data_IF_335423272201
#
_entry.id   IF_335423272201
#
_cell.length_a   1.000
_cell.length_b   1.000
_cell.length_c   1.000
_cell.angle_alpha   90.00
_cell.angle_beta   90.00
_cell.angle_gamma   90.00
#
_symmetry.space_group_name_H-M   'P 1'
#
loop_
_entity.id
_entity.type
_entity.pdbx_description
1 polymer ?
#
# COMPACT_ATOMS: atom_id res chain seq x y z
N UNK A 1 8.37 -3.96 -28.98
CA UNK A 1 8.42 -4.23 -27.74
C UNK A 1 7.56 -3.18 -27.07
N UNK A 2 7.00 -4.12 -26.05
CA UNK A 2 5.91 -3.50 -25.02
C UNK A 2 7.03 -3.31 -23.77
N UNK A 3 6.80 -1.96 -23.61
CA UNK A 3 8.29 -1.15 -21.75
C UNK A 3 7.10 -1.53 -21.11
N UNK A 4 7.68 -2.46 -20.33
CA UNK A 4 7.53 -3.27 -18.88
C UNK A 4 7.09 -1.49 -18.04
N UNK A 5 6.20 -1.38 -17.34
CA UNK A 5 6.10 -0.08 -16.88
C UNK A 5 5.57 -0.76 -15.08
N UNK A 6 6.39 0.07 -14.51
CA UNK A 6 6.22 0.14 -12.96
C UNK A 6 5.54 1.21 -12.41
N UNK A 7 5.44 1.64 -11.08
CA UNK A 7 5.46 3.14 -10.45
C UNK A 7 7.23 3.43 -9.61
N UNK A 8 7.82 4.39 -9.55
CA UNK A 8 8.81 4.92 -9.47
C UNK A 8 9.34 5.22 -7.84
N UNK A 9 8.30 5.10 -6.96
CA UNK A 9 7.73 5.30 -5.75
C UNK A 9 8.10 3.71 -5.18
N UNK A 10 8.82 2.39 -5.96
CA UNK A 10 9.16 1.06 -5.86
C UNK A 10 10.96 1.78 -5.42
N UNK A 11 11.20 2.87 -5.68
CA UNK A 11 12.49 3.17 -5.35
C UNK A 11 12.98 4.49 -4.31
N UNK A 12 11.57 4.66 -4.22
CA UNK A 12 11.63 5.57 -3.04
C UNK A 12 12.73 5.39 -1.95
N UNK A 13 13.26 4.98 -1.13
CA UNK A 13 14.03 4.68 -0.22
C UNK A 13 15.43 5.31 -0.78
N UNK A 14 15.72 5.09 -2.01
CA UNK A 14 17.01 5.60 -2.48
C UNK A 14 17.18 7.55 -2.34
N UNK A 15 16.09 7.84 -2.63
CA UNK A 15 15.67 9.60 -2.60
C UNK A 15 15.09 9.71 -1.76
N UNK A 16 14.69 9.37 -0.58
CA UNK A 16 14.42 9.78 0.97
C UNK A 16 15.35 9.81 2.09
N UNK A 17 15.55 10.79 2.58
CA UNK A 17 16.09 11.26 4.24
C UNK A 17 16.11 9.96 4.88
N UNK A 18 17.01 9.22 5.08
CA UNK A 18 17.03 8.92 6.50
C UNK A 18 16.30 9.06 7.63
N UNK A 19 16.65 9.96 7.94
CA UNK A 19 16.43 10.39 9.28
C UNK A 19 15.10 11.49 9.58
N UNK A 20 13.90 11.11 9.91
CA UNK A 20 12.58 12.05 10.65
C UNK A 20 11.84 11.58 11.63
N UNK A 21 11.65 12.29 12.64
CA UNK A 21 11.32 12.22 14.29
C UNK A 21 9.81 12.26 13.98
N UNK A 22 8.79 11.42 13.79
CA UNK A 22 7.59 11.11 13.72
C UNK A 22 7.26 11.49 15.54
N UNK A 23 5.95 12.39 15.77
CA UNK A 23 5.74 12.42 16.85
C UNK A 23 4.95 11.47 18.06
N UNK A 24 4.92 11.04 18.74
CA UNK A 24 4.20 10.11 19.58
C UNK A 24 2.83 9.37 18.85
N UNK A 25 1.99 10.59 19.17
CA UNK A 25 0.24 10.81 18.90
C UNK A 25 0.51 9.93 17.17
N UNK A 26 1.18 9.94 16.58
CA UNK A 26 1.44 9.72 15.04
C UNK A 26 1.80 8.21 14.99
N UNK A 27 2.44 7.87 15.86
CA UNK A 27 2.98 6.64 15.62
C UNK A 27 1.95 5.59 15.19
N UNK A 28 2.02 4.40 15.28
CA UNK A 28 0.80 3.68 15.03
C UNK A 28 1.80 1.77 15.13
N UNK A 29 0.57 0.82 15.86
CA UNK A 29 1.07 -0.34 15.14
C UNK A 29 0.62 -0.67 14.03
N UNK A 30 -0.28 -0.30 13.11
CA UNK A 30 -0.96 -0.83 11.99
C UNK A 30 -1.85 0.49 11.39
N UNK A 31 -0.89 0.78 9.99
CA UNK A 31 -2.22 1.81 9.05
C UNK A 31 -2.89 1.08 8.38
N UNK A 32 -4.28 1.58 8.58
CA UNK A 32 -5.56 1.19 7.75
C UNK A 32 -5.56 1.87 6.35
N UNK A 33 -4.71 1.67 5.16
CA UNK A 33 -5.00 2.89 4.36
C UNK A 33 -6.35 2.36 3.28
N UNK A 34 -7.11 3.62 3.45
CA UNK A 34 -8.49 3.35 2.79
C UNK A 34 -8.99 3.75 1.86
N UNK A 35 -10.17 3.89 1.23
CA UNK A 35 -11.07 4.31 0.03
C UNK A 35 -12.06 4.38 0.98
N UNK A 36 -12.82 5.17 0.64
CA UNK A 36 -14.42 5.31 0.46
C UNK A 36 -15.25 4.42 -0.25
N UNK A 37 -15.72 3.19 0.22
CA UNK A 37 -16.47 2.36 -0.48
C UNK A 37 -17.27 2.83 -1.84
N UNK A 38 -18.08 3.73 -1.51
CA UNK A 38 -18.94 4.54 -3.28
C UNK A 38 -18.01 4.91 -4.44
N UNK A 39 -16.52 4.91 -3.34
CA UNK A 39 -14.90 5.43 -4.69
C UNK A 39 -14.24 4.46 -5.10
N UNK A 40 -14.75 3.34 -4.63
CA UNK A 40 -14.27 1.77 -5.27
C UNK A 40 -15.13 1.46 -6.27
N UNK A 41 -14.52 0.81 -7.26
CA UNK A 41 -15.08 0.06 -9.13
C UNK A 41 -15.00 -1.11 -8.37
N UNK A 42 -16.04 -1.01 -7.55
CA UNK A 42 -17.03 -2.46 -7.48
C UNK A 42 -17.95 -2.75 -7.06
N UNK A 43 -19.14 -3.90 -7.24
CA UNK A 43 -20.20 -3.90 -7.25
C UNK A 43 -20.88 -3.41 -5.79
N UNK A 44 -22.36 -3.14 -5.41
CA UNK A 44 -22.50 -2.34 -4.44
C UNK A 44 -22.07 -3.47 -3.29
N UNK A 45 -22.67 -4.81 -3.46
CA UNK A 45 -22.63 -5.51 -1.96
C UNK A 45 -21.39 -5.51 -1.79
N UNK A 46 -20.12 -5.54 -2.62
CA UNK A 46 -18.91 -5.16 -1.70
C UNK A 46 -18.61 -4.01 -1.09
N UNK A 47 -19.30 -3.16 -1.58
CA UNK A 47 -19.43 -2.08 -1.15
C UNK A 47 -19.73 -1.90 0.21
N UNK A 48 -20.82 -3.03 0.12
CA UNK A 48 -21.87 -2.55 1.61
C UNK A 48 -20.52 -3.59 3.25
N UNK A 49 -19.97 -4.69 2.21
CA UNK A 49 -19.01 -5.67 3.17
C UNK A 49 -18.06 -5.14 3.42
N UNK A 50 -17.72 -4.04 3.13
CA UNK A 50 -16.12 -3.12 3.50
C UNK A 50 -16.19 -2.98 4.87
N UNK A 51 -16.99 -2.34 5.79
CA UNK A 51 -17.37 -1.97 6.88
C UNK A 51 -17.02 -3.28 7.75
N UNK A 52 -17.81 -4.27 7.64
CA UNK A 52 -17.79 -5.38 8.26
C UNK A 52 -16.48 -5.99 8.24
N UNK A 53 -16.02 -6.26 7.14
CA UNK A 53 -14.58 -6.59 7.15
C UNK A 53 -13.30 -5.72 7.29
N UNK A 54 -13.56 -4.93 7.74
CA UNK A 54 -12.76 -3.96 8.39
C UNK A 54 -12.81 -3.81 10.00
N UNK A 55 -13.43 -3.99 10.76
CA UNK A 55 -14.24 -4.44 11.39
C UNK A 55 -13.54 -5.64 12.72
N UNK A 56 -14.01 -7.00 11.58
CA UNK A 56 -13.13 -7.73 11.82
C UNK A 56 -11.50 -7.98 11.78
N UNK A 57 -11.16 -7.44 10.76
CA UNK A 57 -9.76 -7.58 10.36
C UNK A 57 -9.12 -6.18 11.86
N UNK A 58 -9.68 -4.94 12.01
CA UNK A 58 -9.14 -4.30 13.30
C UNK A 58 -9.22 -5.33 14.71
N UNK A 59 -10.26 -6.03 14.69
CA UNK A 59 -10.30 -6.70 16.19
C UNK A 59 -9.22 -8.09 16.30
N UNK A 60 -9.25 -8.44 14.89
CA UNK A 60 -8.24 -9.62 14.48
C UNK A 60 -6.72 -9.39 14.86
N UNK A 61 -6.27 -7.97 14.15
CA UNK A 61 -5.24 -7.32 14.58
C UNK A 61 -4.98 -6.82 15.87
N UNK A 62 -5.90 -6.12 16.85
CA UNK A 62 -5.69 -6.32 18.23
C UNK A 62 -5.62 -7.37 18.75
N UNK A 63 -6.39 -8.25 18.58
CA UNK A 63 -5.71 -10.02 19.25
C UNK A 63 -4.39 -10.49 19.00
N UNK A 64 -3.98 -10.18 17.67
CA UNK A 64 -2.75 -10.46 17.65
C UNK A 64 -1.70 -9.27 18.04
N UNK A 65 -1.83 -8.71 19.03
CA UNK A 65 -1.05 -7.31 19.81
C UNK A 65 -0.43 -5.86 18.78
N UNK A 66 -1.74 -5.63 18.15
CA UNK A 66 -1.77 -4.54 17.39
C UNK A 66 -2.46 -3.25 17.80
N UNK A 67 -1.99 -2.57 19.03
CA UNK A 67 -2.59 -2.34 20.05
C UNK A 67 -3.33 -0.67 19.70
N UNK A 68 -2.45 -0.07 19.11
CA UNK A 68 -2.52 1.21 17.90
C UNK A 68 -2.79 1.08 16.73
N UNK A 69 -4.20 0.71 16.33
CA UNK A 69 -4.48 0.74 14.61
C UNK A 69 -5.58 2.06 14.30
N UNK A 70 -5.21 2.43 13.06
CA UNK A 70 -5.36 3.88 12.64
C UNK A 70 -5.50 3.73 11.40
N UNK A 71 -6.92 5.16 10.70
CA UNK A 71 -7.16 4.70 9.42
C UNK A 71 -6.09 5.54 8.73
N UNK A 72 -5.38 5.36 7.12
CA UNK A 72 -5.32 6.55 6.58
C UNK A 72 -5.88 6.93 5.69
N UNK A 73 -6.22 8.05 5.56
CA UNK A 73 -7.02 8.74 4.63
C UNK A 73 -5.89 9.06 3.59
N UNK A 74 -6.45 9.10 2.46
CA UNK A 74 -5.23 9.07 1.50
C UNK A 74 -6.14 10.52 0.59
N UNK A 75 -7.18 10.78 0.71
CA UNK A 75 -8.38 12.21 -0.01
C UNK A 75 -9.49 12.55 1.26
N UNK A 76 -9.80 13.64 1.33
CA UNK A 76 -10.41 14.42 2.18
C UNK A 76 -12.06 13.36 1.83
N UNK A 77 -12.45 12.67 0.98
CA UNK A 77 -13.67 11.73 0.83
C UNK A 77 -13.61 10.38 1.08
N UNK A 78 -12.30 10.70 1.88
CA UNK A 78 -11.87 9.20 2.82
C UNK A 78 -12.69 9.18 4.53
N UNK A 79 -12.67 10.86 4.73
CA UNK A 79 -12.62 10.78 6.43
C UNK A 79 -13.98 10.64 6.84
N UNK A 80 -15.16 11.14 6.03
CA UNK A 80 -16.31 10.40 6.65
C UNK A 80 -16.46 9.21 6.88
N UNK A 81 -16.34 8.50 5.89
CA UNK A 81 -15.82 6.81 6.07
C UNK A 81 -14.98 6.32 7.55
N UNK A 82 -13.99 6.53 7.15
CA UNK A 82 -13.23 7.00 8.56
C UNK A 82 -13.57 6.86 9.92
N UNK A 83 -14.20 8.05 9.93
CA UNK A 83 -15.44 8.97 11.22
C UNK A 83 -16.02 7.65 11.61
N UNK A 84 -16.44 7.40 10.82
CA UNK A 84 -17.72 6.28 11.23
C UNK A 84 -17.25 5.18 11.93
N UNK A 85 -16.02 4.76 12.25
CA UNK A 85 -15.48 3.91 12.54
C UNK A 85 -15.38 4.34 14.50
N UNK A 86 -15.95 4.01 15.18
CA UNK A 86 -16.01 4.05 16.65
C UNK A 86 -14.59 3.04 17.23
N UNK A 87 -14.08 4.27 18.01
CA UNK A 87 -12.92 4.18 19.05
C UNK A 87 -11.39 3.82 18.02
N UNK A 88 -12.00 4.29 16.53
CA UNK A 88 -10.55 3.98 15.47
C UNK A 88 -9.84 5.21 15.35
N UNK A 89 -8.73 6.02 15.57
CA UNK A 89 -8.82 7.41 14.83
C UNK A 89 -8.25 7.19 13.39
N UNK A 90 -8.46 7.79 12.98
CA UNK A 90 -7.72 8.29 11.03
C UNK A 90 -7.00 9.52 11.55
N UNK A 91 -6.03 9.14 9.84
CA UNK A 91 -5.02 10.44 9.96
C UNK A 91 -4.73 10.84 8.35
N UNK A 92 -5.26 11.93 8.52
CA UNK A 92 -5.25 12.83 7.16
C UNK A 92 -3.89 13.53 6.66
N UNK A 93 -3.53 13.32 5.79
CA UNK A 93 -2.46 14.48 5.73
C UNK A 93 -2.32 14.57 3.90
N UNK A 94 -2.02 16.21 3.57
CA UNK A 94 -1.90 16.76 1.88
C UNK A 94 -0.38 16.64 1.62
N UNK A 95 0.60 16.16 2.94
CA UNK A 95 1.68 16.61 2.84
C UNK A 95 2.54 15.22 2.66
N UNK A 96 3.11 15.27 1.41
CA UNK A 96 4.35 14.02 0.81
C UNK A 96 5.20 13.26 1.83
N UNK A 97 6.06 14.00 2.15
CA UNK A 97 6.66 13.90 3.44
C UNK A 97 6.14 13.01 4.54
N UNK A 98 5.01 13.76 5.13
CA UNK A 98 4.63 13.03 6.38
C UNK A 98 3.64 12.13 5.85
N UNK A 99 3.35 12.09 4.85
CA UNK A 99 2.74 10.57 4.72
C UNK A 99 3.51 9.31 3.71
N UNK A 100 4.92 9.73 3.68
CA UNK A 100 5.97 8.79 3.46
C UNK A 100 5.96 8.12 5.18
N UNK A 101 6.33 9.59 6.21
CA UNK A 101 7.10 9.43 7.25
C UNK A 101 6.21 9.12 8.18
N UNK A 102 4.36 8.56 8.21
CA UNK A 102 3.39 8.17 8.72
C UNK A 102 3.68 6.78 8.31
N UNK A 103 4.27 5.85 7.05
CA UNK A 103 4.07 4.74 6.53
C UNK A 103 5.33 4.20 7.05
N UNK A 104 6.54 4.61 7.16
CA UNK A 104 7.34 4.16 7.65
C UNK A 104 8.20 3.66 9.15
N UNK A 105 6.76 4.56 9.96
CA UNK A 105 6.69 4.64 11.85
C UNK A 105 5.89 3.70 11.90
N UNK A 106 5.25 2.99 10.79
CA UNK A 106 4.03 2.07 11.35
C UNK A 106 4.60 0.53 11.36
N UNK A 107 4.35 -0.28 12.24
CA UNK A 107 4.52 -2.12 12.21
C UNK A 107 4.35 -2.85 11.24
N UNK A 108 2.98 -2.41 10.42
CA UNK A 108 2.37 -3.10 9.37
C UNK A 108 1.37 -1.91 8.62
N UNK A 109 1.37 -1.94 7.40
CA UNK A 109 0.83 -1.16 6.27
C UNK A 109 -0.70 -2.70 5.85
N UNK A 110 -1.69 -2.34 5.77
CA UNK A 110 -2.67 -2.81 5.39
C UNK A 110 -3.62 -2.03 4.24
N UNK A 111 -3.62 -1.95 3.00
CA UNK A 111 -4.00 -1.04 2.39
C UNK A 111 -5.09 -1.48 0.93
N UNK A 112 -6.02 -0.57 0.89
CA UNK A 112 -6.61 -0.75 -0.41
C UNK A 112 -6.04 0.47 -1.32
N UNK A 113 -5.08 1.07 -1.20
CA UNK A 113 -4.25 1.87 -1.76
C UNK A 113 -2.77 1.79 -2.51
N UNK A 114 -2.83 1.90 -3.37
CA UNK A 114 -1.69 1.36 -4.47
C UNK A 114 -0.60 2.13 -3.95
N UNK A 115 -0.52 3.52 -3.82
CA UNK A 115 0.16 4.46 -3.43
C UNK A 115 0.44 4.22 -1.60
N UNK A 116 0.29 3.55 -0.81
CA UNK A 116 0.66 3.24 0.42
C UNK A 116 1.46 2.10 0.20
N UNK A 117 1.03 0.63 -0.52
CA UNK A 117 1.48 -0.22 -0.95
C UNK A 117 3.07 -0.30 -1.27
N UNK A 118 3.31 0.16 -2.67
CA UNK A 118 4.79 0.44 -3.18
C UNK A 118 5.49 1.07 -2.33
N UNK A 119 5.58 2.42 -1.57
CA UNK A 119 6.32 3.09 -0.97
C UNK A 119 6.07 2.08 0.32
N UNK A 120 5.53 1.45 1.00
CA UNK A 120 6.57 0.25 1.83
C UNK A 120 7.18 -0.96 1.39
N UNK A 121 6.63 -1.66 0.26
CA UNK A 121 7.97 -2.31 -0.54
C UNK A 121 8.95 -1.46 -0.40
N UNK A 122 9.07 -0.26 -0.88
CA UNK A 122 10.49 0.44 -0.93
C UNK A 122 11.48 0.43 0.41
N UNK A 123 10.32 0.70 1.35
CA UNK A 123 10.99 1.28 2.70
C UNK A 123 11.14 0.56 3.81
N UNK A 124 11.11 -0.79 3.45
CA UNK A 124 11.22 -2.24 4.19
C UNK A 124 10.03 -2.10 5.43
N UNK A 125 8.54 -2.02 4.62
CA UNK A 125 7.57 -1.90 5.96
C UNK A 125 6.62 -3.10 5.64
N UNK A 126 6.81 -4.08 6.62
CA UNK A 126 5.38 -4.84 6.34
C UNK A 126 3.97 -4.29 5.82
N UNK A 127 3.76 -4.81 5.00
CA UNK A 127 2.68 -4.19 3.98
C UNK A 127 1.79 -5.26 3.42
N UNK A 128 0.04 -5.35 3.67
CA UNK A 128 -0.43 -6.07 2.87
C UNK A 128 -1.50 -5.53 1.61
N UNK A 129 -1.67 -5.83 0.16
CA UNK A 129 -2.35 -5.20 -0.76
C UNK A 129 -3.88 -5.74 -0.47
N UNK A 130 -4.77 -5.02 -0.69
CA UNK A 130 -6.07 -5.68 -0.94
C UNK A 130 -6.37 -4.39 -2.27
N UNK A 131 -6.28 -4.69 -3.21
CA UNK A 131 -6.64 -4.77 -4.88
C UNK A 131 -8.48 -4.99 -5.33
N UNK A 132 -8.93 -3.78 -5.56
CA UNK A 132 -10.50 -4.10 -5.94
C UNK A 132 -10.51 -3.38 -7.36
N UNK A 133 -9.39 -3.04 -7.83
CA UNK A 133 -9.75 -3.00 -9.78
C UNK A 133 -8.60 -3.40 -10.33
N UNK A 134 -8.79 -3.22 -11.63
CA UNK A 134 -7.76 -4.16 -12.78
C UNK A 134 -6.35 -3.09 -12.37
N UNK A 135 -6.26 -1.34 -12.36
CA UNK A 135 -5.18 -0.75 -12.54
C UNK A 135 -4.40 -0.97 -11.20
N UNK A 136 -4.72 -1.53 -10.01
CA UNK A 136 -4.37 -1.87 -9.05
C UNK A 136 -3.72 -3.32 -9.31
N UNK A 137 -4.28 -4.22 -9.60
CA UNK A 137 -4.31 -5.71 -9.60
C UNK A 137 -2.99 -6.05 -10.88
N UNK A 138 -3.15 -5.03 -12.07
CA UNK A 138 -2.00 -4.80 -13.25
C UNK A 138 -0.75 -4.36 -12.84
N UNK A 139 -0.94 -3.37 -12.29
CA UNK A 139 0.42 -2.63 -11.59
C UNK A 139 1.19 -3.54 -10.47
N UNK A 140 0.33 -4.36 -9.56
CA UNK A 140 0.89 -5.37 -8.38
C UNK A 140 1.60 -6.10 -9.56
N UNK A 141 0.76 -6.91 -10.04
CA UNK A 141 1.53 -8.39 -11.12
C UNK A 141 2.72 -8.09 -11.89
N UNK A 142 2.83 -6.39 -12.27
CA UNK A 142 4.02 -5.74 -12.78
C UNK A 142 5.16 -5.82 -12.36
N UNK A 143 5.01 -5.66 -10.94
CA UNK A 143 6.02 -5.83 -9.89
C UNK A 143 6.64 -7.16 -9.10
N UNK A 144 5.62 -8.22 -10.03
CA UNK A 144 6.52 -9.58 -9.24
C UNK A 144 5.18 -9.80 -7.55
N UNK A 145 4.19 -8.87 -7.18
CA UNK A 145 3.73 -9.16 -6.32
C UNK A 145 2.19 -9.44 -6.05
N UNK A 146 1.81 -10.15 -7.36
CA UNK A 146 0.44 -10.60 -7.34
C UNK A 146 0.11 -12.04 -6.24
N UNK A 147 1.30 -12.68 -6.27
CA UNK A 147 0.91 -14.04 -5.66
C UNK A 147 0.43 -13.30 -3.98
N UNK A 148 1.42 -12.37 -3.38
CA UNK A 148 1.12 -11.91 -2.36
C UNK A 148 -0.57 -10.50 -2.32
N UNK A 149 -1.19 -10.57 -3.06
CA UNK A 149 -2.06 -9.39 -3.43
C UNK A 149 -3.31 -10.13 -3.19
N UNK A 150 -4.24 -9.37 -2.36
CA UNK A 150 -5.30 -9.96 -2.17
C UNK A 150 -6.14 -9.26 -3.59
N UNK A 151 -7.44 -10.18 -3.97
CA UNK A 151 -8.48 -9.66 -5.03
C UNK A 151 -9.81 -9.25 -3.85
N UNK A 152 -9.96 -8.15 -3.69
CA UNK A 152 -10.98 -7.80 -3.25
C UNK A 152 -12.52 -8.68 -3.16
N UNK A 153 -12.36 -8.77 -4.77
CA UNK A 153 -13.65 -9.32 -6.08
C UNK A 153 -14.20 -10.47 -5.87
N UNK A 154 -12.72 -11.29 -5.57
CA UNK A 154 -12.85 -12.88 -6.17
C UNK A 154 -12.01 -13.63 -4.90
N UNK A 155 -11.92 -12.65 -3.73
CA UNK A 155 -11.37 -13.56 -2.65
C UNK A 155 -12.18 -13.61 -1.57
N UNK A 156 -11.69 -14.83 -0.49
CA UNK A 156 -12.44 -14.33 0.61
C UNK A 156 -11.83 -13.94 1.17
N UNK A 157 -11.49 -12.11 1.52
CA UNK A 157 -10.75 -11.33 1.45
C UNK A 157 -10.68 -11.48 3.12
N UNK A 158 -11.45 -11.78 3.92
CA UNK A 158 -11.18 -11.61 5.47
C UNK A 158 -9.96 -12.88 6.12
N UNK A 159 -10.14 -13.88 5.21
CA UNK A 159 -9.45 -15.14 5.04
C UNK A 159 -8.13 -14.99 4.79
N UNK A 160 -8.07 -14.49 3.66
CA UNK A 160 -6.90 -14.28 3.03
C UNK A 160 -6.17 -12.79 3.79
N UNK A 161 -6.74 -12.04 4.26
CA UNK A 161 -6.06 -10.99 5.41
C UNK A 161 -5.50 -11.75 6.56
N UNK A 162 -6.37 -12.50 6.94
CA UNK A 162 -5.68 -13.35 8.38
C UNK A 162 -4.20 -13.96 7.79
N UNK A 163 -4.53 -14.77 6.62
CA UNK A 163 -3.35 -15.54 6.19
C UNK A 163 -2.26 -14.71 5.97
N UNK A 164 -1.92 -13.48 5.04
CA UNK A 164 -1.20 -12.35 5.28
C UNK A 164 -0.29 -12.13 6.47
N UNK A 165 -1.26 -11.51 7.63
CA UNK A 165 -1.08 -11.21 8.85
C UNK A 165 -0.63 -12.40 9.77
N UNK A 166 -0.84 -13.71 9.88
CA UNK A 166 -0.17 -14.78 10.24
C UNK A 166 0.95 -14.88 9.77
N UNK A 167 1.38 -14.68 8.36
CA UNK A 167 2.36 -14.78 7.48
C UNK A 167 3.54 -13.91 7.20
N UNK A 168 3.68 -13.17 7.71
CA UNK A 168 3.79 -11.67 7.10
C UNK A 168 5.38 -12.27 6.92
N UNK A 169 5.93 -13.19 7.20
CA UNK A 169 7.14 -13.39 6.84
C UNK A 169 7.37 -13.43 5.58
N UNK A 170 6.65 -14.54 4.61
CA UNK A 170 6.46 -14.45 3.43
C UNK A 170 6.87 -13.33 2.45
N UNK A 171 6.22 -12.63 2.79
CA UNK A 171 6.32 -11.07 1.96
C UNK A 171 8.07 -11.03 2.04
N UNK A 172 8.86 -10.97 2.67
CA UNK A 172 10.01 -11.11 2.58
C UNK A 172 10.93 -11.77 1.46
N UNK A 173 10.65 -12.58 1.36
CA UNK A 173 10.66 -13.84 0.28
C UNK A 173 10.52 -13.48 -0.63
N UNK A 174 9.26 -13.09 -1.36
CA UNK A 174 8.84 -12.28 -2.53
C UNK A 174 9.34 -11.46 -2.84
N UNK A 175 9.80 -10.63 -1.89
CA UNK A 175 10.49 -8.86 -2.03
C UNK A 175 11.95 -8.94 -2.69
N UNK A 176 12.84 -10.30 -1.94
CA UNK A 176 14.01 -10.92 -2.33
C UNK A 176 14.47 -11.02 -3.54
N UNK A 177 13.50 -12.04 -3.82
CA UNK A 177 13.07 -12.85 -5.13
C UNK A 177 13.07 -11.69 -6.09
N UNK A 178 12.17 -10.47 -6.17
CA UNK A 178 12.09 -9.72 -7.14
C UNK A 178 13.20 -8.41 -7.25
N UNK A 179 13.98 -8.31 -5.60
CA UNK A 179 15.19 -7.50 -5.76
C UNK A 179 16.38 -7.88 -6.51
N UNK A 180 16.32 -9.35 -6.62
CA UNK A 180 17.46 -10.10 -7.32
C UNK A 180 17.29 -10.00 -9.14
N UNK A 181 15.69 -9.99 -9.31
CA UNK A 181 15.70 -10.73 -11.01
C UNK A 181 14.62 -8.96 -11.60
N UNK A 182 13.48 -9.01 -11.13
CA UNK A 182 12.56 -8.23 -11.52
C UNK A 182 12.63 -6.84 -10.96
N UNK A 183 12.66 -6.50 -10.46
CA UNK A 183 13.20 -4.87 -9.83
C UNK A 183 14.03 -4.35 -10.57
N UNK A 184 15.17 -4.60 -10.72
CA UNK A 184 16.42 -4.17 -11.49
C UNK A 184 16.39 -4.00 -12.68
N UNK A 185 15.19 -4.69 -13.52
CA UNK A 185 14.99 -4.64 -14.28
C UNK A 185 14.43 -3.55 -15.25
N UNK A 186 12.64 -2.95 -13.86
CA UNK A 186 12.12 -2.05 -14.27
C UNK A 186 12.89 -0.76 -13.82
N UNK A 187 13.85 -0.69 -12.63
CA UNK A 187 14.88 0.68 -12.61
C UNK A 187 15.53 0.67 -13.60
N UNK A 188 16.47 -0.23 -14.65
CA UNK A 188 17.14 0.27 -15.64
C UNK A 188 16.13 0.86 -16.80
N UNK A 189 14.76 0.34 -17.08
CA UNK A 189 13.87 0.45 -17.63
C UNK A 189 13.17 2.19 -17.44
N UNK A 190 13.53 2.74 -15.99
CA UNK A 190 13.18 4.02 -15.72
C UNK A 190 14.12 5.11 -16.19
N UNK A 191 15.38 4.52 -16.12
CA UNK A 191 16.66 5.16 -16.06
C UNK A 191 16.97 5.39 -17.91
N UNK A 192 16.79 4.64 -18.24
CA UNK A 192 16.52 4.45 -20.01
C UNK A 192 15.05 4.89 -20.61
N UNK A 193 14.30 4.85 -20.12
CA UNK A 193 13.44 5.84 -20.99
C UNK A 193 13.44 7.56 -20.82
N UNK A 194 14.19 7.61 -18.98
CA UNK A 194 13.81 9.39 -19.21
C UNK A 194 14.93 9.79 -19.68
N UNK A 195 16.14 9.21 -20.05
CA UNK A 195 17.79 9.56 -20.31
C UNK A 195 17.49 9.61 -21.97
N UNK A 196 16.58 8.55 -22.98
CA UNK A 196 16.10 8.40 -24.38
C UNK A 196 14.82 10.12 -24.17
N UNK A 197 14.26 10.16 -23.27
CA UNK A 197 13.66 11.12 -23.33
C UNK A 197 13.77 12.29 -23.42
N UNK A 198 15.22 12.71 -22.39
CA UNK A 198 15.55 13.97 -22.55
C UNK A 198 16.48 14.14 -23.50
N UNK A 199 16.98 13.53 -24.17
CA UNK A 199 17.71 13.17 -25.62
C UNK A 199 17.06 13.69 -26.69
N UNK A 200 15.80 13.39 -26.81
CA UNK A 200 14.84 13.99 -28.01
C UNK A 200 14.02 15.15 -27.31
N UNK A 201 14.09 16.13 -25.75
CA UNK A 201 13.97 17.37 -25.65
C UNK A 201 14.77 18.02 -26.40
N UNK A 202 16.42 17.33 -25.81
CA UNK A 202 17.25 18.32 -26.52
C UNK A 202 17.99 18.50 -27.84
N UNK A 203 17.22 17.67 -28.86
CA UNK A 203 17.53 17.67 -30.24
C UNK A 203 16.25 17.69 -30.91
N UNK A 204 15.32 18.78 -30.15
CA UNK A 204 14.05 19.42 -30.98
C UNK A 204 14.25 20.70 -30.54
#
# INVERSE_FOLDING_TARGET
>A
DNIMGGCPTLFLKDYFPKENKLSEKYKTDCLISIRTPNLMSVPPEKQYELRDILLDTIDYLKSKGFSNVKFLCHDHRDIPFADSFKGVDFIFTDDAYKFINLLRHTRLNLTFRLHSFIPCLSLDVPTIKVSYDERALSLVDSIGMDDWNINYVKDNVMAEIKSRIDNIGDLESIKTQNNQSLWPSIQNGFVNNFSSFAEMCLSS
#
